data_IF_993682377917
#
_entry.id   IF_993682377917
#
_cell.length_a   1.000
_cell.length_b   1.000
_cell.length_c   1.000
_cell.angle_alpha   90.00
_cell.angle_beta   90.00
_cell.angle_gamma   90.00
#
_symmetry.space_group_name_H-M   'P 1'
#
loop_
_entity.id
_entity.type
_entity.pdbx_description
1 polymer ?
#
# COMPACT_ATOMS: atom_id res chain seq x y z
N UNK A 1 -13.26 15.01 -12.84
CA UNK A 1 -12.88 14.45 -12.21
C UNK A 1 -13.79 14.29 -10.32
N UNK A 2 -14.64 13.69 -10.38
CA UNK A 2 -15.18 13.98 -8.80
C UNK A 2 -14.20 13.40 -7.63
N UNK A 3 -14.44 13.58 -6.60
CA UNK A 3 -13.88 13.10 -5.22
C UNK A 3 -13.67 11.82 -5.24
N UNK A 4 -14.52 10.80 -5.83
CA UNK A 4 -14.94 9.50 -5.83
C UNK A 4 -13.83 8.77 -6.74
N UNK A 5 -13.90 9.56 -7.87
CA UNK A 5 -12.89 9.15 -9.25
C UNK A 5 -11.67 8.98 -8.93
N UNK A 6 -11.03 10.07 -7.92
CA UNK A 6 -9.94 10.36 -7.73
C UNK A 6 -9.58 9.33 -6.45
N UNK A 7 -9.99 9.26 -6.01
CA UNK A 7 -10.06 7.84 -4.37
C UNK A 7 -10.07 6.47 -5.20
N UNK A 8 -10.98 6.24 -6.23
CA UNK A 8 -10.56 5.04 -7.15
C UNK A 8 -9.33 4.66 -7.19
N UNK A 9 -8.75 6.10 -8.46
CA UNK A 9 -7.59 5.82 -9.16
C UNK A 9 -6.26 5.83 -7.52
N UNK A 10 -6.40 6.52 -6.69
CA UNK A 10 -5.46 6.00 -5.38
C UNK A 10 -5.53 4.84 -5.40
N UNK A 11 -6.77 4.40 -4.76
CA UNK A 11 -6.39 2.60 -4.58
C UNK A 11 -6.00 1.93 -5.55
N UNK A 12 -6.30 2.06 -6.58
CA UNK A 12 -6.08 1.73 -8.42
C UNK A 12 -4.28 1.75 -8.10
N UNK A 13 -3.92 2.52 -8.08
CA UNK A 13 -2.44 3.20 -7.87
C UNK A 13 -1.36 2.56 -6.92
N UNK A 14 -2.41 2.57 -5.63
CA UNK A 14 -1.39 1.78 -4.75
C UNK A 14 -1.45 0.37 -4.92
N UNK A 15 -2.59 -0.74 -5.62
CA UNK A 15 -2.27 -1.49 -6.04
C UNK A 15 -1.61 -2.02 -7.39
N UNK A 16 -1.38 -0.79 -8.05
CA UNK A 16 -0.26 -1.19 -8.97
C UNK A 16 1.28 -2.15 -8.77
N UNK A 17 1.49 -3.09 -9.57
CA UNK A 17 2.46 -4.26 -9.55
C UNK A 17 3.99 -3.72 -9.50
N UNK A 18 4.03 -3.00 -10.08
CA UNK A 18 5.29 -2.07 -9.94
C UNK A 18 5.18 -1.28 -8.69
N UNK A 19 4.50 -0.89 -8.08
CA UNK A 19 4.45 0.01 -6.95
C UNK A 19 4.75 -0.84 -5.74
N UNK A 20 3.81 -1.87 -6.36
CA UNK A 20 4.10 -3.00 -4.83
C UNK A 20 5.49 -3.79 -4.79
N UNK A 21 5.80 -4.20 -6.19
CA UNK A 21 7.34 -4.66 -6.45
C UNK A 21 7.89 -3.62 -5.86
N UNK A 22 8.12 -2.68 -5.92
CA UNK A 22 9.58 -1.78 -5.67
C UNK A 22 8.79 -1.23 -4.17
N UNK A 23 7.91 -1.04 -3.50
CA UNK A 23 7.71 -1.19 -2.04
C UNK A 23 8.48 -2.51 -1.43
N UNK A 24 8.08 -3.68 -1.56
CA UNK A 24 8.40 -4.93 -1.04
C UNK A 24 10.27 -4.82 -1.49
N UNK A 25 10.65 -4.86 -2.47
CA UNK A 25 12.41 -4.93 -2.69
C UNK A 25 12.50 -3.81 -1.41
N UNK A 26 11.75 -2.44 -1.35
CA UNK A 26 12.62 -1.54 -0.19
C UNK A 26 12.35 -2.04 0.91
N UNK A 27 11.36 -2.80 1.68
CA UNK A 27 11.05 -3.58 2.57
C UNK A 27 12.06 -4.34 3.05
N UNK A 28 12.16 -5.50 1.91
CA UNK A 28 13.28 -6.70 2.02
C UNK A 28 14.40 -6.26 2.36
N UNK A 29 15.00 -5.04 1.51
CA UNK A 29 16.08 -4.79 2.01
C UNK A 29 16.49 -3.60 2.85
N UNK A 30 15.71 -3.40 3.99
CA UNK A 30 16.07 -3.01 5.49
C UNK A 30 15.39 -3.98 6.18
N UNK A 31 15.07 -4.79 6.16
CA UNK A 31 15.00 -6.41 7.00
C UNK A 31 15.90 -6.32 7.67
N UNK A 32 17.15 -6.15 7.60
CA UNK A 32 18.46 -6.54 8.42
C UNK A 32 18.21 -4.94 9.36
N UNK A 33 17.89 -4.11 9.50
CA UNK A 33 17.97 -3.40 10.63
C UNK A 33 16.65 -3.45 11.56
N UNK A 34 15.92 -4.38 10.94
CA UNK A 34 14.86 -4.76 12.07
C UNK A 34 15.04 -6.15 12.87
N UNK A 35 15.76 -6.52 12.57
CA UNK A 35 16.19 -7.83 13.94
C UNK A 35 16.36 -7.46 15.21
N UNK A 36 15.23 -8.18 16.34
CA UNK A 36 15.57 -8.04 16.92
C UNK A 36 13.77 -7.02 17.40
N UNK A 37 13.28 -6.64 16.48
CA UNK A 37 11.89 -5.97 16.89
C UNK A 37 10.89 -6.64 17.65
N UNK A 38 10.18 -6.46 18.75
CA UNK A 38 9.58 -6.47 19.27
C UNK A 38 7.62 -6.42 19.06
N UNK A 39 7.29 -7.72 19.05
CA UNK A 39 6.12 -8.23 19.03
C UNK A 39 5.24 -7.07 18.88
N UNK A 40 5.16 -6.38 20.45
CA UNK A 40 4.49 -5.48 20.47
C UNK A 40 5.40 -4.02 20.49
N UNK A 41 5.35 -3.38 19.76
CA UNK A 41 6.61 -2.23 19.10
C UNK A 41 6.10 -0.79 19.56
N UNK A 42 4.76 -1.01 19.47
CA UNK A 42 4.18 0.03 20.49
C UNK A 42 4.83 1.04 21.70
N UNK A 43 5.10 0.23 22.37
CA UNK A 43 5.37 0.42 23.47
C UNK A 43 7.25 0.18 24.26
N UNK A 44 7.80 0.04 23.14
CA UNK A 44 8.90 -0.24 23.59
C UNK A 44 10.07 0.82 22.55
N UNK A 45 11.36 1.03 23.23
CA UNK A 45 12.73 1.59 22.93
C UNK A 45 12.57 1.04 20.57
N UNK A 46 12.24 2.35 20.80
CA UNK A 46 12.68 2.60 19.33
C UNK A 46 13.43 2.78 18.51
N UNK A 47 14.32 2.33 17.72
CA UNK A 47 16.26 3.23 16.66
C UNK A 47 15.65 4.10 15.80
N UNK A 48 16.81 4.63 15.89
CA UNK A 48 16.51 6.33 14.96
C UNK A 48 16.07 5.39 13.39
N UNK A 49 17.04 4.52 13.39
CA UNK A 49 17.64 3.49 12.21
C UNK A 49 16.20 2.98 11.37
N UNK A 50 15.52 2.87 12.43
CA UNK A 50 13.83 2.46 11.79
C UNK A 50 12.97 3.34 11.49
N UNK A 51 12.91 4.84 12.33
CA UNK A 51 12.45 5.83 11.51
C UNK A 51 13.04 6.65 10.33
N UNK A 52 14.35 6.27 10.25
CA UNK A 52 14.72 7.06 9.20
C UNK A 52 14.41 5.89 7.74
N UNK A 53 14.55 4.42 7.98
CA UNK A 53 14.03 3.44 7.19
C UNK A 53 12.30 3.73 6.47
N UNK A 54 11.18 4.00 7.96
CA UNK A 54 10.08 4.17 7.43
C UNK A 54 10.15 5.73 6.51
N UNK A 55 10.87 7.19 7.07
CA UNK A 55 10.64 8.42 5.99
C UNK A 55 11.03 7.87 4.40
N UNK A 56 12.17 7.28 4.77
CA UNK A 56 12.41 6.30 3.19
C UNK A 56 11.23 5.79 2.67
N UNK A 57 10.88 5.00 3.35
CA UNK A 57 9.58 4.28 2.88
C UNK A 57 8.23 4.86 2.33
N UNK A 58 8.26 6.18 3.22
CA UNK A 58 7.10 7.19 2.88
C UNK A 58 7.32 7.98 1.67
N UNK A 59 8.27 8.48 1.55
CA UNK A 59 9.08 8.96 0.41
C UNK A 59 9.14 8.45 -0.64
N UNK A 60 9.37 7.69 -0.82
CA UNK A 60 9.58 6.07 -2.06
C UNK A 60 8.08 5.64 -2.37
N UNK A 61 7.22 5.65 -1.50
CA UNK A 61 5.35 5.07 -1.65
C UNK A 61 5.03 6.70 -2.38
N UNK A 62 4.97 7.64 -1.49
CA UNK A 62 4.28 8.76 -2.28
C UNK A 62 4.71 9.13 -3.88
N UNK A 63 6.39 9.05 -3.93
CA UNK A 63 6.73 8.93 -5.24
C UNK A 63 5.67 7.91 -6.26
N UNK A 64 5.81 6.79 -6.03
CA UNK A 64 5.25 6.12 -7.12
C UNK A 64 3.65 5.96 -6.52
N UNK A 65 3.43 6.29 -6.13
CA UNK A 65 1.56 6.34 -6.15
C UNK A 65 1.38 7.32 -6.98
N UNK A 66 1.91 8.71 -6.69
CA UNK A 66 1.25 9.79 -7.19
C UNK A 66 2.32 9.64 -8.64
N UNK A 67 3.14 9.14 -9.20
CA UNK A 67 3.19 8.57 -10.26
C UNK A 67 2.10 7.56 -11.56
N UNK A 68 1.90 6.73 -10.50
CA UNK A 68 0.97 5.89 -10.95
C UNK A 68 -0.74 6.60 -11.09
N UNK A 69 -0.88 7.57 -9.98
CA UNK A 69 -1.71 8.52 -10.00
C UNK A 69 -2.04 9.33 -11.21
N UNK A 70 -0.90 10.14 -11.75
CA UNK A 70 -0.95 10.89 -12.44
C UNK A 70 -0.94 9.91 -14.17
N UNK A 71 -0.42 9.30 -14.23
CA UNK A 71 -0.56 8.32 -15.20
C UNK A 71 -1.74 7.96 -15.44
N UNK A 72 -2.62 7.37 -14.11
CA UNK A 72 -4.13 6.33 -14.75
C UNK A 72 -4.97 8.17 -15.09
N UNK A 73 -4.79 9.28 -14.24
CA UNK A 73 -5.86 10.39 -14.34
C UNK A 73 -5.14 10.83 -15.85
N UNK A 74 -4.26 10.40 -16.66
CA UNK A 74 -3.50 11.08 -17.62
C UNK A 74 -3.32 12.94 -17.42
N UNK A 75 -2.65 13.63 -16.66
CA UNK A 75 -2.39 14.72 -15.78
C UNK A 75 -1.32 14.48 -15.13
N UNK A 76 -0.53 15.61 -14.43
CA UNK A 76 0.49 16.06 -13.91
C UNK A 76 0.44 15.96 -12.73
N UNK A 77 1.83 15.77 -11.84
CA UNK A 77 2.06 15.09 -10.48
C UNK A 77 1.43 16.23 -9.95
N UNK A 78 1.76 17.58 -9.87
CA UNK A 78 0.95 18.67 -9.23
C UNK A 78 -0.86 18.86 -9.84
N UNK A 79 -1.29 18.66 -10.28
CA UNK A 79 -2.66 18.71 -10.81
C UNK A 79 -3.63 17.59 -9.86
N UNK A 80 -2.93 16.44 -9.87
CA UNK A 80 -3.22 15.06 -8.78
C UNK A 80 -3.36 15.67 -7.16
N UNK A 81 -1.88 16.74 -7.13
CA UNK A 81 -1.61 16.57 -5.77
C UNK A 81 -2.56 17.58 -5.41
N UNK A 82 -3.25 18.94 -6.20
CA UNK A 82 -3.90 19.56 -5.86
C UNK A 82 -5.70 19.32 -5.55
N UNK A 83 -5.83 18.38 -6.64
CA UNK A 83 -6.96 17.79 -6.24
C UNK A 83 -7.35 16.58 -5.13
N UNK A 84 -5.81 15.78 -4.92
CA UNK A 84 -6.14 15.46 -3.23
C UNK A 84 -6.28 16.41 -2.18
N UNK A 85 -5.38 17.49 -2.22
CA UNK A 85 -5.86 18.30 -1.13
C UNK A 85 -7.12 19.20 -1.35
N UNK A 86 -7.95 19.40 -2.58
CA UNK A 86 -9.85 19.77 -2.25
C UNK A 86 -10.01 18.46 -2.12
N UNK A 87 -9.81 17.11 -2.03
CA UNK A 87 -10.79 15.96 -1.60
C UNK A 87 -10.45 15.98 -0.06
N UNK A 88 -9.05 16.48 0.62
CA UNK A 88 -8.68 16.48 2.01
C UNK A 88 -9.76 16.99 2.57
N UNK A 89 -9.73 18.58 1.94
CA UNK A 89 -10.64 19.68 2.35
C UNK A 89 -12.13 19.56 2.03
N UNK A 90 -12.94 18.37 1.59
CA UNK A 90 -14.42 17.74 1.02
C UNK A 90 -14.90 17.11 2.00
N UNK A 91 -16.10 16.22 1.67
CA UNK A 91 -17.25 15.85 2.49
C UNK A 91 -16.81 14.39 3.38
N UNK A 92 -17.29 14.32 4.57
CA UNK A 92 -17.01 13.75 5.36
C UNK A 92 -16.26 11.95 4.86
N UNK A 93 -17.84 11.35 3.86
CA UNK A 93 -16.88 10.26 3.48
C UNK A 93 -15.59 10.35 2.75
N UNK A 94 -15.71 11.14 1.84
CA UNK A 94 -14.20 11.25 1.27
C UNK A 94 -13.04 11.07 2.18
N UNK A 95 -13.19 12.38 3.56
CA UNK A 95 -12.43 12.04 4.44
C UNK A 95 -12.03 10.90 4.77
N UNK A 96 -12.78 9.63 5.04
CA UNK A 96 -12.59 8.85 6.09
C UNK A 96 -11.97 7.80 4.77
N UNK A 97 -12.65 7.76 3.36
CA UNK A 97 -11.72 6.93 3.23
C UNK A 97 -10.44 7.32 2.50
N UNK A 98 -10.10 8.33 2.49
CA UNK A 98 -9.02 8.91 2.44
C UNK A 98 -7.65 8.88 3.51
N UNK A 99 -8.57 8.31 4.86
CA UNK A 99 -7.80 8.63 5.89
C UNK A 99 -7.88 6.69 6.13
N UNK A 100 -8.17 6.31 5.48
CA UNK A 100 -7.86 4.37 5.53
C UNK A 100 -6.93 4.21 4.57
N UNK A 101 -6.89 5.03 3.35
CA UNK A 101 -5.41 4.97 2.49
C UNK A 101 -3.86 5.08 2.93
N UNK A 102 -4.60 6.22 3.74
CA UNK A 102 -3.30 7.03 4.49
C UNK A 102 -2.75 6.24 5.52
N UNK A 103 -3.67 5.56 6.19
CA UNK A 103 -3.12 4.51 7.42
C UNK A 103 -1.95 3.40 7.20
N UNK A 104 -2.26 3.25 5.88
CA UNK A 104 -1.40 2.09 5.43
C UNK A 104 0.18 2.47 5.46
N UNK A 105 0.49 4.04 5.25
CA UNK A 105 1.83 4.92 5.45
C UNK A 105 1.73 5.16 7.11
N UNK A 106 1.37 5.21 7.84
CA UNK A 106 1.04 5.08 9.48
C UNK A 106 2.92 4.12 9.71
N UNK A 107 3.35 4.87 10.58
CA UNK A 107 4.49 4.03 11.30
C UNK A 107 3.85 2.60 11.82
N UNK A 108 3.10 2.56 12.83
CA UNK A 108 2.64 1.27 13.29
C UNK A 108 1.95 0.45 12.24
N UNK A 109 1.30 0.17 11.42
CA UNK A 109 1.36 -0.08 10.42
C UNK A 109 2.20 -1.02 9.48
N UNK A 110 3.74 0.16 9.03
CA UNK A 110 5.10 0.07 8.81
C UNK A 110 5.77 -1.31 9.66
N UNK A 111 5.85 -0.88 10.70
CA UNK A 111 6.35 -1.49 11.56
C UNK A 111 5.56 -3.13 11.63
N UNK A 112 4.35 -3.18 11.79
CA UNK A 112 3.12 -4.73 11.96
C UNK A 112 3.87 -5.18 10.36
N UNK A 113 4.25 -4.70 9.33
CA UNK A 113 4.66 -5.18 7.80
C UNK A 113 6.10 -5.52 7.81
N UNK A 114 7.12 -4.93 8.64
CA UNK A 114 8.60 -5.08 8.74
C UNK A 114 8.45 -6.64 10.00
N UNK A 115 7.79 -6.56 11.06
CA UNK A 115 7.70 -7.39 11.82
C UNK A 115 7.19 -9.05 11.04
N UNK A 116 5.75 -9.01 10.01
CA UNK A 116 5.48 -9.58 9.19
C UNK A 116 6.08 -10.24 8.33
N UNK A 117 7.47 -9.61 8.00
CA UNK A 117 8.23 -10.01 6.90
C UNK A 117 9.77 -11.22 7.49
N UNK A 118 10.04 -10.46 8.59
CA UNK A 118 10.52 -10.96 10.05
C UNK A 118 10.36 -12.63 10.04
N UNK A 119 8.93 -12.25 10.33
CA UNK A 119 7.88 -13.84 10.73
C UNK A 119 8.55 -14.85 9.50
N UNK A 120 8.40 -14.03 8.31
CA UNK A 120 8.16 -15.11 6.98
C UNK A 120 9.45 -15.49 6.98
N UNK A 121 10.44 -14.85 7.26
CA UNK A 121 12.21 -15.11 7.37
C UNK A 121 12.08 -16.35 8.13
N UNK A 122 11.92 -16.11 9.33
CA UNK A 122 12.47 -17.03 10.49
C UNK A 122 11.64 -18.45 9.58
N UNK A 123 10.59 -18.69 9.14
CA UNK A 123 9.62 -19.49 8.76
C UNK A 123 10.16 -20.27 7.42
N UNK A 124 10.97 -19.04 6.85
CA UNK A 124 11.26 -19.77 5.67
C UNK A 124 10.12 -19.86 4.20
N UNK A 125 9.66 -18.53 4.33
CA UNK A 125 8.35 -18.51 3.59
C UNK A 125 9.11 -17.38 2.44
N UNK A 126 8.79 -16.86 1.64
CA UNK A 126 8.31 -16.06 0.32
C UNK A 126 8.36 -15.10 1.69
N UNK A 127 9.37 -14.11 1.13
CA UNK A 127 9.41 -12.39 1.42
C UNK A 127 8.54 -11.56 0.44
N UNK A 128 7.35 -11.85 0.32
CA UNK A 128 6.22 -11.16 -0.72
C UNK A 128 5.33 -11.04 -0.42
N UNK A 129 4.70 -9.70 -0.38
CA UNK A 129 3.37 -9.45 -0.10
C UNK A 129 2.42 -10.40 -0.78
N UNK A 130 2.47 -11.10 -1.64
CA UNK A 130 1.58 -12.09 -2.59
C UNK A 130 1.46 -11.33 -3.87
N UNK A 131 1.58 -11.79 -4.93
CA UNK A 131 0.81 -11.27 -5.97
C UNK A 131 -0.80 -11.76 -6.41
N UNK A 132 -1.48 -11.22 -6.47
CA UNK A 132 -3.22 -10.41 -6.32
C UNK A 132 -3.14 -11.69 -7.73
N UNK A 133 -3.48 -12.92 -7.32
CA UNK A 133 -3.87 -13.66 -8.73
C UNK A 133 -4.67 -13.02 -9.92
N UNK A 134 -3.83 -12.67 -10.77
CA UNK A 134 -4.65 -11.94 -12.25
C UNK A 134 -6.33 -11.93 -11.98
N UNK A 135 -6.72 -11.11 -12.15
CA UNK A 135 -8.33 -10.64 -11.91
C UNK A 135 -8.94 -11.78 -12.96
N UNK A 136 -8.65 -13.16 -12.89
CA UNK A 136 -9.43 -13.75 -14.03
C UNK A 136 -10.58 -13.64 -14.45
N UNK A 137 -11.38 -12.93 -15.40
CA UNK A 137 -12.41 -12.44 -16.46
C UNK A 137 -13.58 -13.69 -15.19
N UNK A 138 -14.80 -13.18 -14.70
CA UNK A 138 -15.18 -14.07 -13.65
C UNK A 138 -16.01 -15.17 -15.20
N UNK A 139 -15.09 -16.30 -15.48
CA UNK A 139 -16.08 -16.78 -16.68
C UNK A 139 -17.12 -17.53 -14.89
N UNK A 140 -18.29 -16.97 -14.94
CA UNK A 140 -19.70 -17.51 -14.72
C UNK A 140 -20.12 -18.72 -15.11
N UNK A 141 -19.58 -19.74 -14.07
CA UNK A 141 -20.32 -21.18 -14.61
C UNK A 141 -21.30 -21.37 -14.08
N UNK A 142 -22.37 -20.89 -15.18
CA UNK A 142 -23.63 -21.58 -15.32
C UNK A 142 -23.79 -22.82 -15.70
N UNK A 143 -23.77 -23.77 -14.48
CA UNK A 143 -24.34 -25.05 -14.55
C UNK A 143 -25.72 -25.20 -14.96
N UNK A 144 -26.20 -25.04 -15.72
CA UNK A 144 -27.44 -25.86 -15.88
C UNK A 144 -27.76 -27.40 -15.92
N UNK A 145 -28.08 -27.63 -15.00
CA UNK A 145 -27.94 -29.20 -14.40
C UNK A 145 -29.22 -29.76 -15.55
N UNK A 146 -29.51 -30.74 -16.13
CA UNK A 146 -30.38 -31.37 -16.73
C UNK A 146 -30.22 -32.96 -16.51
N UNK A 147 -30.44 -33.86 -16.38
CA UNK A 147 -30.31 -35.43 -16.30
C UNK A 147 -31.38 -35.99 -16.54
N UNK A 148 -32.38 -35.98 -16.90
CA UNK A 148 -33.21 -37.71 -17.89
C UNK A 148 -33.89 -37.28 -18.47
#
# INVERSE_FOLDING_TARGET
MDADDLLDILEDAIAVDAVQSRAEAFLVSKLPLFQGLPQTAEAQEQRLEWHEAYREYVSLMEDLVLSACAAQANDTREAVLAQLAEVAAGEAADRKHARFLLSMFEYSSFLTTMQELLDRQQRGLPLSFGSRPPKAAATSVAAGYNNT
#
